data_IF_812196982317
#
_entry.id   IF_812196982317
#
_cell.length_a   1.000
_cell.length_b   1.000
_cell.length_c   1.000
_cell.angle_alpha   90.00
_cell.angle_beta   90.00
_cell.angle_gamma   90.00
#
_symmetry.space_group_name_H-M   'P 1'
#
loop_
_entity.id
_entity.type
_entity.pdbx_description
1 polymer ?
#
# COMPACT_ATOMS: atom_id res chain seq x y z
N UNK A 1 10.16 -2.31 -3.80
CA UNK A 1 11.54 -3.35 -4.18
C UNK A 1 11.18 -4.44 -5.59
N UNK A 2 9.70 -5.09 -5.73
CA UNK A 2 9.39 -5.85 -7.22
C UNK A 2 9.46 -4.50 -8.23
N UNK A 3 9.14 -3.75 -7.85
CA UNK A 3 8.85 -2.56 -9.33
C UNK A 3 10.20 -1.92 -9.38
N UNK A 4 11.46 -1.80 -8.14
CA UNK A 4 12.62 -1.74 -8.87
C UNK A 4 13.59 -2.54 -9.72
N UNK A 5 12.61 -3.92 -9.72
CA UNK A 5 13.37 -4.59 -10.86
C UNK A 5 12.78 -5.39 -12.18
N UNK A 6 11.83 -4.15 -12.24
CA UNK A 6 11.23 -4.23 -13.28
C UNK A 6 10.06 -4.94 -13.08
N UNK A 7 9.32 -5.46 -12.51
CA UNK A 7 8.11 -5.79 -12.12
C UNK A 7 7.04 -4.85 -12.08
N UNK A 8 5.46 -5.19 -12.44
CA UNK A 8 4.44 -4.14 -12.24
C UNK A 8 4.10 -4.45 -11.35
N UNK A 9 3.26 -3.83 -10.50
CA UNK A 9 2.28 -4.08 -9.15
C UNK A 9 1.62 -3.34 -8.98
N UNK A 10 0.88 -3.59 -8.84
CA UNK A 10 -0.92 -2.75 -7.60
C UNK A 10 -1.13 -3.35 -6.24
N UNK A 11 -1.40 -2.39 -5.57
CA UNK A 11 -1.55 -2.28 -3.89
C UNK A 11 -3.25 -2.35 -4.06
N UNK A 12 -4.13 -2.67 -3.25
CA UNK A 12 -5.18 -2.25 -2.69
C UNK A 12 -5.58 -2.58 -0.94
N UNK A 13 -5.64 -1.54 -0.49
CA UNK A 13 -5.71 -1.23 0.60
C UNK A 13 -7.60 -1.29 1.71
N UNK A 14 -8.09 -2.07 2.01
CA UNK A 14 -9.23 -1.69 2.51
C UNK A 14 -9.38 -1.42 4.20
N UNK A 15 -9.91 -0.68 4.53
CA UNK A 15 -9.67 0.11 6.13
C UNK A 15 -11.46 0.06 6.14
N UNK A 16 -11.79 -0.31 8.01
CA UNK A 16 -13.29 0.10 7.84
C UNK A 16 -13.81 0.91 8.02
N UNK A 17 -14.84 1.50 8.40
CA UNK A 17 -15.01 2.62 8.64
C UNK A 17 -15.34 3.48 10.14
N UNK A 18 -14.94 2.12 10.96
CA UNK A 18 -15.12 2.97 12.33
C UNK A 18 -13.10 3.48 12.63
N UNK A 19 -13.33 4.31 13.34
CA UNK A 19 -11.57 4.86 14.04
C UNK A 19 -11.03 4.16 14.81
N UNK A 20 -11.45 3.17 15.42
CA UNK A 20 -10.81 2.21 16.39
C UNK A 20 -11.34 0.75 15.74
N UNK A 21 -10.46 -0.35 15.54
CA UNK A 21 -11.21 -1.62 15.18
C UNK A 21 -11.44 -1.97 14.03
N UNK A 22 -12.09 -3.44 13.85
CA UNK A 22 -12.22 -3.56 12.68
C UNK A 22 -11.40 -4.21 11.41
N UNK A 23 -12.07 -4.91 10.73
CA UNK A 23 -10.65 -5.63 9.93
C UNK A 23 -9.58 -5.01 8.89
N UNK A 24 -8.88 -4.98 8.89
CA UNK A 24 -8.12 -4.76 7.41
C UNK A 24 -7.42 -5.26 6.71
N UNK A 25 -7.04 -5.57 5.52
CA UNK A 25 -6.63 -6.12 4.73
C UNK A 25 -5.96 -5.57 3.65
N UNK A 26 -4.56 -5.77 3.12
CA UNK A 26 -3.91 -5.23 2.03
C UNK A 26 -3.27 -6.39 0.80
N UNK A 27 -3.92 -6.00 -0.40
CA UNK A 27 -4.23 -6.89 -1.42
C UNK A 27 -2.76 -6.22 -2.55
N UNK A 28 -1.62 -7.10 -2.64
CA UNK A 28 -0.47 -7.10 -4.05
C UNK A 28 -0.78 -7.67 -4.59
N UNK A 29 -0.69 -7.40 -5.85
CA UNK A 29 -0.80 -8.18 -7.25
C UNK A 29 1.02 -7.70 -7.71
N UNK A 30 1.79 -8.60 -8.43
CA UNK A 30 2.88 -8.47 -9.11
C UNK A 30 2.77 -9.80 -9.88
N UNK A 31 3.27 -8.89 -11.13
CA UNK A 31 3.53 -9.36 -12.29
C UNK A 31 4.40 -8.95 -13.35
N UNK A 32 5.10 -9.88 -14.36
CA UNK A 32 6.07 -9.20 -15.40
C UNK A 32 4.67 -8.85 -16.34
N UNK A 33 3.94 -8.37 -16.57
CA UNK A 33 2.87 -7.82 -17.70
C UNK A 33 1.93 -6.59 -16.53
N UNK A 34 1.60 -5.75 -17.35
CA UNK A 34 0.77 -4.96 -16.58
C UNK A 34 -0.13 -5.17 -15.55
N UNK A 35 -0.26 -4.96 -14.24
CA UNK A 35 -1.33 -5.10 -13.56
C UNK A 35 -2.44 -3.90 -13.96
N UNK A 36 -3.69 -4.14 -14.33
CA UNK A 36 -5.04 -3.35 -14.32
C UNK A 36 -5.80 -3.61 -13.24
N UNK A 37 -6.27 -4.62 -12.96
CA UNK A 37 -6.85 -4.77 -11.42
C UNK A 37 -6.19 -5.52 -10.56
N UNK A 38 -6.89 -5.35 -9.53
CA UNK A 38 -7.00 -6.43 -7.94
C UNK A 38 -6.88 -8.05 -8.58
N UNK A 39 -8.11 -8.94 -9.01
CA UNK A 39 -8.01 -9.93 -9.36
C UNK A 39 -9.31 -10.08 -8.21
N UNK A 40 -9.52 -11.28 -8.40
CA UNK A 40 -10.89 -11.91 -7.67
C UNK A 40 -10.52 -13.38 -6.61
N UNK A 41 -8.96 -13.66 -7.33
CA UNK A 41 -8.52 -14.50 -6.18
C UNK A 41 -7.04 -14.19 -6.15
N UNK A 42 -7.06 -15.28 -4.97
CA UNK A 42 -5.49 -14.74 -4.48
C UNK A 42 -4.47 -16.23 -4.20
N UNK A 43 -3.47 -15.75 -5.13
CA UNK A 43 -2.20 -16.98 -4.81
C UNK A 43 -1.48 -17.90 -3.30
N UNK A 44 -1.40 -16.48 -2.51
CA UNK A 44 -1.34 -16.42 -1.42
C UNK A 44 -2.02 -15.58 -0.49
N UNK A 45 -2.73 -16.41 0.52
CA UNK A 45 -3.04 -15.48 1.92
C UNK A 45 -1.81 -15.43 3.20
N UNK A 46 -1.82 -14.11 4.22
CA UNK A 46 -1.52 -13.99 5.14
C UNK A 46 -2.00 -13.94 6.31
N UNK A 47 -2.94 -15.11 6.93
CA UNK A 47 -3.46 -14.48 8.09
C UNK A 47 -3.21 -14.48 9.20
N UNK A 48 -3.02 -13.06 9.54
CA UNK A 48 -2.42 -13.12 11.02
C UNK A 48 -3.25 -13.42 12.27
N UNK A 49 -4.39 -13.68 12.17
CA UNK A 49 -5.25 -13.93 13.20
C UNK A 49 -6.44 -14.69 12.37
N UNK A 50 -6.89 -15.43 13.01
CA UNK A 50 -8.02 -16.44 12.66
C UNK A 50 -9.39 -16.07 11.83
N UNK A 51 -9.62 -14.44 12.50
CA UNK A 51 -10.45 -14.11 11.42
C UNK A 51 -10.15 -13.87 10.22
N UNK A 52 -9.16 -13.02 9.94
CA UNK A 52 -8.73 -13.34 8.72
C UNK A 52 -8.52 -14.61 7.94
N UNK A 53 -8.04 -15.60 8.35
CA UNK A 53 -8.48 -16.60 7.84
C UNK A 53 -9.69 -17.06 7.31
N UNK A 54 -10.75 -16.97 8.46
CA UNK A 54 -12.64 -17.58 8.13
C UNK A 54 -13.14 -16.59 7.17
N UNK A 55 -12.25 -14.94 7.26
CA UNK A 55 -13.20 -14.41 6.28
C UNK A 55 -11.96 -14.32 4.65
N UNK A 56 -11.17 -15.26 4.65
CA UNK A 56 -10.33 -15.07 3.52
C UNK A 56 -10.25 -16.30 2.35
N UNK A 57 -9.84 -17.14 3.38
CA UNK A 57 -9.30 -18.36 3.04
C UNK A 57 -10.44 -18.84 1.40
N UNK A 58 -10.67 -18.32 1.55
CA UNK A 58 -11.81 -19.24 0.25
C UNK A 58 -11.58 -18.31 -1.33
N UNK A 59 -11.02 -17.50 -0.90
CA UNK A 59 -10.48 -16.52 -1.66
C UNK A 59 -8.91 -16.71 -2.34
N UNK A 60 -8.54 -17.97 -1.93
CA UNK A 60 -7.32 -18.86 -2.08
C UNK A 60 -7.28 -19.50 -3.32
N UNK A 61 -6.56 -19.35 -4.29
CA UNK A 61 -6.74 -20.82 -5.68
C UNK A 61 -6.26 -22.03 -5.36
N UNK A 62 -7.06 -22.94 -5.61
CA UNK A 62 -6.79 -24.17 -4.86
C UNK A 62 -4.90 -24.61 -5.30
N UNK A 63 -4.53 -24.72 -6.17
CA UNK A 63 -2.70 -24.50 -5.64
C UNK A 63 -2.44 -22.88 -4.94
N UNK A 64 -2.64 -22.65 -4.43
CA UNK A 64 -2.26 -21.37 -3.85
C UNK A 64 -2.18 -21.36 -2.24
N UNK A 65 -1.59 -20.45 -1.23
CA UNK A 65 -0.60 -20.96 -0.20
C UNK A 65 -1.32 -20.13 0.95
N UNK A 66 -1.68 -20.46 1.82
CA UNK A 66 -2.04 -19.68 3.45
C UNK A 66 -1.04 -20.30 4.41
N UNK A 67 -0.48 -18.65 3.98
CA UNK A 67 0.66 -18.59 5.80
C UNK A 67 -0.51 -18.17 6.87
N UNK A 68 -0.56 -18.83 8.12
CA UNK A 68 -0.62 -18.95 8.73
C UNK A 68 -0.08 -17.82 10.49
N UNK A 69 -0.58 -17.28 11.17
CA UNK A 69 0.37 -16.92 12.18
C UNK A 69 0.14 -17.32 13.53
N UNK A 70 1.42 -18.72 13.56
CA UNK A 70 1.27 -20.13 14.67
C UNK A 70 1.22 -19.50 15.95
N UNK A 71 1.95 -18.18 16.13
CA UNK A 71 1.70 -17.50 17.17
C UNK A 71 0.19 -17.27 17.96
N UNK A 72 -0.65 -16.91 16.92
CA UNK A 72 -2.23 -16.13 17.35
C UNK A 72 -3.02 -17.77 17.25
N UNK A 73 -3.22 -18.90 16.38
CA UNK A 73 -3.91 -19.60 16.37
C UNK A 73 -2.88 -21.12 15.98
N UNK A 74 -4.08 -22.12 15.64
CA UNK A 74 -3.82 -23.18 15.23
C UNK A 74 -4.71 -23.27 13.92
N UNK A 75 -3.77 -24.03 12.92
CA UNK A 75 -5.26 -24.33 12.23
C UNK A 75 -4.55 -25.93 11.68
N UNK A 76 -5.77 -26.57 11.63
CA UNK A 76 -5.77 -27.84 11.66
C UNK A 76 -6.99 -28.47 10.13
N UNK A 77 -6.15 -29.46 9.18
CA UNK A 77 -7.02 -29.84 7.83
C UNK A 77 -6.99 -29.04 6.72
N UNK A 78 -6.14 -28.09 6.56
CA UNK A 78 -5.92 -27.26 5.26
C UNK A 78 -4.86 -27.85 4.71
N UNK A 79 -4.39 -28.60 3.74
CA UNK A 79 -3.18 -28.90 2.71
C UNK A 79 -2.37 -28.30 2.15
N UNK A 80 -2.98 -27.05 2.06
CA UNK A 80 -2.50 -25.55 1.39
C UNK A 80 -1.64 -24.41 2.53
N UNK A 81 -1.97 -24.94 3.67
CA UNK A 81 -1.38 -24.09 5.19
C UNK A 81 -0.08 -24.54 5.83
N UNK A 82 0.12 -23.30 6.28
CA UNK A 82 1.39 -23.52 7.09
C UNK A 82 1.71 -22.73 7.99
N UNK A 83 2.20 -23.15 9.34
CA UNK A 83 1.97 -22.14 10.37
C UNK A 83 3.44 -21.52 10.60
N UNK A 84 3.40 -20.01 10.28
CA UNK A 84 4.91 -19.14 10.25
C UNK A 84 4.44 -18.34 11.97
N UNK A 85 5.63 -18.51 12.92
CA UNK A 85 5.85 -17.80 14.21
C UNK A 85 6.25 -16.53 13.53
N UNK A 86 5.52 -15.57 13.95
CA UNK A 86 5.86 -14.07 13.38
C UNK A 86 6.34 -13.43 14.37
N UNK A 87 5.76 -13.51 15.38
CA UNK A 87 6.19 -12.76 16.54
C UNK A 87 7.47 -13.49 17.02
N UNK A 88 7.41 -14.52 17.01
CA UNK A 88 8.39 -15.46 17.93
C UNK A 88 10.05 -15.19 17.39
N UNK A 89 9.58 -15.13 15.83
CA UNK A 89 10.66 -14.97 14.67
C UNK A 89 11.03 -14.00 14.98
N UNK A 90 10.28 -12.53 14.67
CA UNK A 90 10.89 -11.12 15.22
C UNK A 90 11.42 -10.80 16.25
N UNK A 91 10.84 -11.55 17.14
CA UNK A 91 11.43 -11.04 19.21
C UNK A 91 13.00 -11.53 18.80
N UNK A 92 12.75 -12.70 18.44
CA UNK A 92 14.50 -13.51 18.43
C UNK A 92 15.60 -12.42 17.94
N UNK A 93 15.34 -11.31 16.92
CA UNK A 93 16.10 -10.56 16.13
C UNK A 93 16.69 -9.29 16.68
N UNK A 94 15.73 -9.66 17.90
CA UNK A 94 15.88 -8.19 19.27
C UNK A 94 15.09 -6.63 18.52
N UNK A 95 13.90 -7.38 17.62
CA UNK A 95 13.52 -5.78 17.17
C UNK A 95 11.91 -6.58 16.85
N UNK A 96 10.66 -6.56 17.71
CA UNK A 96 9.58 -6.92 17.90
C UNK A 96 8.71 -6.35 17.03
N UNK A 97 9.33 -5.26 16.27
CA UNK A 97 8.91 -4.59 15.15
C UNK A 97 8.97 -5.16 13.81
N UNK A 98 9.39 -6.38 14.03
CA UNK A 98 10.17 -6.61 12.23
C UNK A 98 9.29 -7.81 11.60
N UNK A 99 8.08 -7.71 12.42
CA UNK A 99 7.04 -9.07 12.45
C UNK A 99 6.53 -9.08 11.16
N UNK A 100 6.66 -7.62 10.46
CA UNK A 100 6.32 -7.78 8.84
C UNK A 100 7.77 -8.07 7.87
N UNK A 101 8.88 -7.85 8.36
CA UNK A 101 9.71 -8.36 7.80
C UNK A 101 9.72 -9.77 7.61
N UNK A 102 9.80 -10.52 8.57
CA UNK A 102 9.60 -12.71 8.73
C UNK A 102 8.21 -12.56 7.46
N UNK A 103 7.42 -11.45 7.16
CA UNK A 103 6.36 -12.22 6.34
C UNK A 103 6.72 -12.08 4.89
N UNK A 104 7.96 -11.13 4.51
CA UNK A 104 8.39 -10.26 3.88
C UNK A 104 9.11 -11.58 3.47
N UNK A 105 10.00 -12.04 4.15
CA UNK A 105 10.99 -13.01 3.86
C UNK A 105 10.40 -14.47 3.41
N UNK A 106 8.87 -14.78 3.96
CA UNK A 106 8.28 -16.22 3.76
C UNK A 106 7.50 -15.67 2.54
N UNK A 107 7.03 -14.66 1.86
CA UNK A 107 6.52 -14.54 0.44
C UNK A 107 7.73 -14.59 -0.66
N UNK A 108 9.08 -13.75 -0.73
CA UNK A 108 9.93 -13.88 -1.00
C UNK A 108 10.24 -15.27 -1.35
N UNK A 109 10.51 -16.32 -0.37
CA UNK A 109 10.76 -17.78 -0.88
C UNK A 109 9.70 -18.22 -1.60
N UNK A 110 8.30 -18.45 -1.59
CA UNK A 110 7.62 -19.05 -2.41
C UNK A 110 7.31 -18.46 -3.90
N UNK A 111 7.95 -17.58 -4.45
CA UNK A 111 7.74 -16.65 -5.59
C UNK A 111 9.71 -16.59 -6.07
N UNK A 112 10.47 -17.50 -5.16
CA UNK A 112 11.72 -17.17 -5.31
C UNK A 112 12.72 -16.08 -5.71
N UNK A 113 11.75 -15.09 -5.15
CA UNK A 113 12.92 -13.72 -4.92
C UNK A 113 13.94 -13.47 -4.48
N UNK A 114 15.24 -13.18 -5.21
CA UNK A 114 16.99 -12.78 -4.81
C UNK A 114 16.52 -12.12 -3.09
N UNK A 115 17.40 -12.31 -2.50
CA UNK A 115 17.10 -11.94 -0.92
C UNK A 115 18.01 -10.46 -1.36
N UNK A 116 18.83 -10.31 -2.09
CA UNK A 116 19.70 -9.01 -2.68
C UNK A 116 18.55 -7.55 -2.58
N UNK A 117 17.71 -7.97 -3.31
CA UNK A 117 16.46 -7.14 -3.66
C UNK A 117 15.81 -6.82 -2.63
N UNK A 118 15.41 -7.31 -1.41
CA UNK A 118 14.93 -7.05 -0.13
C UNK A 118 15.95 -6.41 0.74
N UNK A 119 17.14 -7.37 0.61
CA UNK A 119 17.94 -6.29 1.55
C UNK A 119 18.12 -4.55 1.01
N UNK A 120 18.56 -4.37 -0.32
CA UNK A 120 18.24 -3.14 -1.01
C UNK A 120 17.31 -1.83 -0.32
N UNK A 121 16.13 -2.98 -0.69
CA UNK A 121 14.81 -2.57 -0.28
C UNK A 121 14.86 -2.12 1.67
N UNK A 122 15.07 -2.73 1.96
CA UNK A 122 15.67 -2.36 4.11
C UNK A 122 16.45 -1.38 3.84
N UNK A 123 17.78 -1.48 3.30
CA UNK A 123 18.40 -0.75 3.23
C UNK A 123 18.47 1.27 2.91
N UNK A 124 17.72 1.01 1.62
CA UNK A 124 16.95 2.15 1.22
C UNK A 124 15.52 2.98 2.30
N UNK A 125 14.83 1.94 3.21
CA UNK A 125 13.90 2.59 3.96
C UNK A 125 14.34 2.64 5.10
N UNK A 126 15.24 2.27 5.50
CA UNK A 126 15.61 2.20 7.19
C UNK A 126 16.61 3.41 7.12
N UNK A 127 17.46 3.32 6.28
CA UNK A 127 18.68 4.30 6.10
C UNK A 127 18.14 5.68 6.09
N UNK A 128 18.10 6.54 7.45
CA UNK A 128 17.60 7.98 7.64
C UNK A 128 18.93 8.74 8.11
N UNK A 129 19.84 8.15 8.32
CA UNK A 129 21.60 9.10 8.55
C UNK A 129 21.39 9.41 10.20
N UNK A 130 20.72 8.29 10.66
CA UNK A 130 20.60 8.28 12.35
C UNK A 130 21.51 7.30 12.80
N UNK A 131 21.78 7.98 14.38
CA UNK A 131 22.73 6.78 15.21
C UNK A 131 21.41 5.77 15.12
N UNK A 132 21.85 4.41 15.65
CA UNK A 132 21.32 3.26 15.50
C UNK A 132 20.18 2.84 13.61
N UNK A 133 20.54 3.12 12.75
CA UNK A 133 20.32 2.98 11.55
C UNK A 133 20.60 1.50 11.11
N UNK A 134 21.73 1.46 11.35
CA UNK A 134 22.79 -0.44 11.56
C UNK A 134 21.98 -1.15 12.14
N UNK A 135 21.43 -1.19 13.33
CA UNK A 135 20.92 -1.59 14.24
C UNK A 135 19.67 -2.25 13.53
N UNK A 136 19.17 -1.30 13.48
CA UNK A 136 17.36 -1.13 12.50
C UNK A 136 17.49 -2.29 10.94
N UNK A 137 18.34 -2.06 10.25
CA UNK A 137 18.32 -2.63 9.23
C UNK A 137 18.59 -4.08 9.22
N UNK A 138 19.98 -4.51 10.09
CA UNK A 138 20.49 -5.72 10.22
C UNK A 138 19.16 -6.66 11.08
N UNK A 139 18.68 -5.91 12.23
CA UNK A 139 17.35 -6.65 12.28
C UNK A 139 16.40 -7.15 11.54
N UNK A 140 15.85 -6.04 10.72
CA UNK A 140 14.92 -6.06 9.73
C UNK A 140 15.42 -7.29 8.91
N UNK A 141 16.58 -7.06 8.25
CA UNK A 141 17.53 -8.10 7.11
C UNK A 141 16.98 -9.37 7.95
N UNK A 142 17.58 -9.80 9.15
CA UNK A 142 17.94 -10.92 9.76
C UNK A 142 16.09 -11.44 9.76
N UNK A 143 15.44 -10.88 10.28
CA UNK A 143 13.57 -10.80 10.39
C UNK A 143 13.42 -11.66 9.19
N UNK A 144 13.66 -10.95 7.36
CA UNK A 144 13.23 -11.77 6.87
C UNK A 144 14.47 -13.45 6.45
N UNK A 145 15.19 -12.80 6.54
CA UNK A 145 15.72 -14.11 6.47
C UNK A 145 15.27 -15.42 7.39
N UNK A 146 15.07 -14.99 8.27
CA UNK A 146 14.08 -16.33 9.05
C UNK A 146 13.04 -16.27 8.66
N UNK A 147 12.15 -15.66 8.16
CA UNK A 147 11.16 -15.77 7.87
C UNK A 147 11.22 -16.99 6.53
N UNK A 148 12.06 -16.77 5.55
CA UNK A 148 12.37 -17.35 4.40
C UNK A 148 12.94 -18.50 5.00
N UNK A 149 13.87 -18.74 5.94
CA UNK A 149 14.34 -19.96 6.31
C UNK A 149 13.04 -20.76 6.88
N UNK A 150 12.38 -20.40 7.52
CA UNK A 150 10.62 -21.34 8.16
C UNK A 150 10.20 -21.68 6.64
N UNK A 151 9.77 -20.44 5.85
CA UNK A 151 9.04 -21.01 4.78
C UNK A 151 9.77 -22.25 4.14
N UNK A 152 11.14 -22.24 3.79
CA UNK A 152 11.57 -23.27 2.85
C UNK A 152 11.33 -24.62 3.97
N UNK A 153 11.40 -24.43 5.16
CA UNK A 153 11.12 -25.64 5.82
C UNK A 153 9.69 -26.79 5.62
N UNK A 154 9.01 -25.74 5.40
CA UNK A 154 7.85 -26.33 5.45
C UNK A 154 7.44 -26.73 3.62
N UNK A 155 8.49 -26.70 2.74
CA UNK A 155 8.33 -27.47 1.55
C UNK A 155 7.56 -26.20 0.60
N UNK A 156 6.57 -25.43 0.96
CA UNK A 156 5.73 -25.07 0.52
C UNK A 156 6.87 -23.85 -0.74
N UNK A 157 6.53 -23.72 -1.65
CA UNK A 157 6.87 -22.80 -3.23
C UNK A 157 5.46 -22.79 -3.97
N UNK A 158 5.30 -21.66 -4.73
CA UNK A 158 4.75 -21.15 -6.07
C UNK A 158 6.26 -21.29 -7.39
N UNK A 159 6.75 -21.20 -7.36
CA UNK A 159 8.00 -21.09 -7.93
C UNK A 159 8.29 -19.34 -8.38
N UNK A 160 9.56 -19.49 -9.07
CA UNK A 160 9.45 -18.31 -9.84
C UNK A 160 8.94 -17.58 -10.48
N UNK A 161 9.07 -16.23 -9.65
CA UNK A 161 8.12 -14.98 -10.77
C UNK A 161 8.79 -15.18 -12.48
N UNK A 162 8.03 -15.40 -13.60
CA UNK A 162 8.31 -14.76 -14.91
C UNK A 162 9.63 -13.70 -15.14
N UNK A 163 10.49 -13.68 -16.10
CA UNK A 163 11.07 -12.40 -15.69
C UNK A 163 10.37 -11.00 -15.94
N UNK A 164 11.14 -9.88 -15.78
CA UNK A 164 10.02 -8.90 -16.03
C UNK A 164 10.70 -8.09 -17.32
N UNK A 165 9.79 -7.95 -17.98
CA UNK A 165 10.67 -6.90 -19.61
C UNK A 165 11.01 -5.68 -19.05
N UNK A 166 11.69 -4.95 -19.12
CA UNK A 166 12.37 -3.70 -18.56
C UNK A 166 11.43 -2.68 -19.98
N UNK A 167 10.55 -1.76 -19.17
CA UNK A 167 10.43 -0.63 -20.27
C UNK A 167 10.79 0.12 -20.80
N UNK A 168 10.51 0.22 -21.95
CA UNK A 168 10.90 1.68 -22.86
C UNK A 168 11.35 2.72 -22.46
N UNK A 169 10.29 3.16 -21.24
CA UNK A 169 10.17 4.22 -20.49
C UNK A 169 10.04 3.95 -19.21
N UNK A 170 10.06 5.62 -18.59
CA UNK A 170 10.18 5.80 -17.25
C UNK A 170 8.82 5.16 -16.22
N UNK A 171 8.83 3.94 -15.76
CA UNK A 171 7.45 3.85 -14.97
C UNK A 171 7.50 4.01 -13.94
N UNK A 172 6.44 5.14 -12.83
CA UNK A 172 6.41 5.49 -11.61
C UNK A 172 5.30 4.65 -10.81
N UNK A 173 5.61 4.25 -9.18
CA UNK A 173 4.61 3.76 -8.71
C UNK A 173 4.37 4.96 -7.56
N UNK A 174 2.69 4.96 -7.93
CA UNK A 174 1.78 6.02 -7.14
C UNK A 174 0.89 6.04 -6.58
N UNK A 175 0.33 6.43 -5.54
CA UNK A 175 -0.92 6.07 -5.12
C UNK A 175 -1.82 6.74 -5.96
N UNK A 176 -3.02 6.31 -5.47
CA UNK A 176 -4.39 7.10 -6.38
C UNK A 176 -4.76 8.35 -6.11
N UNK A 177 -4.85 8.87 -4.83
CA UNK A 177 -4.67 10.47 -4.56
C UNK A 177 -3.56 11.24 -5.38
N UNK A 178 -2.33 10.49 -5.28
CA UNK A 178 -1.03 11.40 -6.48
C UNK A 178 -1.07 11.12 -7.84
N UNK A 179 -1.75 10.12 -8.36
CA UNK A 179 -2.45 10.08 -9.97
C UNK A 179 -3.25 11.20 -10.29
N UNK A 180 -4.10 10.96 -9.38
CA UNK A 180 -5.14 12.04 -9.47
C UNK A 180 -4.49 13.18 -9.46
N UNK A 181 -3.77 13.89 -8.69
CA UNK A 181 -3.30 15.17 -8.25
C UNK A 181 -2.25 15.75 -9.62
N UNK A 182 -1.44 14.40 -10.50
CA UNK A 182 -0.76 14.50 -11.49
C UNK A 182 -1.14 14.65 -12.46
N UNK A 183 -2.28 13.85 -12.69
CA UNK A 183 -3.54 14.16 -13.83
C UNK A 183 -4.28 15.62 -14.12
N UNK A 184 -4.62 16.40 -12.68
CA UNK A 184 -5.38 17.33 -12.43
C UNK A 184 -4.21 18.63 -12.66
N UNK A 185 -3.06 18.27 -12.43
CA UNK A 185 -1.84 19.53 -12.74
C UNK A 185 -1.79 19.10 -14.45
N UNK A 186 -1.24 17.85 -14.87
CA UNK A 186 -1.11 18.02 -16.38
C UNK A 186 -2.18 18.63 -17.23
N UNK A 187 -3.54 18.48 -16.87
CA UNK A 187 -5.02 18.98 -17.66
C UNK A 187 -4.79 20.79 -16.78
N UNK A 188 -3.99 21.19 -16.18
CA UNK A 188 -3.82 22.39 -16.27
C UNK A 188 -4.69 23.12 -15.00
N UNK A 189 -4.73 22.30 -13.99
CA UNK A 189 -5.42 22.87 -12.62
C UNK A 189 -4.69 24.26 -12.38
N UNK A 190 -5.60 24.94 -11.80
CA UNK A 190 -4.87 26.45 -11.57
C UNK A 190 -5.20 26.43 -10.18
N UNK A 191 -6.18 26.24 -9.66
CA UNK A 191 -6.43 26.28 -7.86
C UNK A 191 -7.22 24.79 -8.17
N UNK A 192 -6.88 24.86 -5.82
CA UNK A 192 -7.00 23.51 -5.64
C UNK A 192 -7.57 23.92 -4.02
N UNK A 193 -8.81 24.00 -3.96
CA UNK A 193 -9.70 24.83 -2.60
C UNK A 193 -9.77 23.31 -2.27
N UNK A 194 -9.66 23.09 -0.47
CA UNK A 194 -10.02 22.19 -0.23
C UNK A 194 -10.03 21.91 1.75
N UNK A 195 -11.06 21.30 2.37
CA UNK A 195 -10.95 21.15 3.86
C UNK A 195 -10.70 19.75 3.86
N UNK A 196 -9.52 19.70 4.93
CA UNK A 196 -8.94 18.38 5.11
C UNK A 196 -9.82 17.72 5.75
N UNK A 197 -10.33 16.22 5.02
CA UNK A 197 -11.24 15.16 5.60
C UNK A 197 -10.31 13.77 4.54
N UNK A 198 -10.42 12.87 5.25
CA UNK A 198 -9.96 11.12 4.99
C UNK A 198 -10.73 10.74 4.08
N UNK A 199 -10.38 10.25 2.70
CA UNK A 199 -9.14 10.08 2.62
C UNK A 199 -8.44 11.47 1.45
N UNK A 200 -9.56 12.38 1.31
CA UNK A 200 -9.46 13.53 0.47
C UNK A 200 -7.28 14.49 1.02
N UNK A 201 -7.18 14.30 2.28
CA UNK A 201 -6.05 15.32 2.67
C UNK A 201 -5.25 15.29 1.97
N UNK A 202 -4.69 14.01 1.67
CA UNK A 202 -3.28 13.66 1.23
C UNK A 202 -3.36 14.17 -0.68
N UNK A 203 -4.67 14.58 -1.43
CA UNK A 203 -4.75 15.15 -2.27
C UNK A 203 -4.22 16.75 -1.97
N UNK A 204 -4.83 17.53 -1.47
CA UNK A 204 -4.68 19.24 -0.39
C UNK A 204 -3.17 19.19 -0.66
N UNK A 205 -2.18 17.99 0.98
CA UNK A 205 -0.87 17.84 0.95
C UNK A 205 -0.06 17.72 -0.05
N UNK A 206 -0.90 17.46 -0.98
CA UNK A 206 0.18 17.08 -2.62
C UNK A 206 0.34 18.09 -3.32
N UNK A 207 -1.05 18.61 -3.60
CA UNK A 207 -1.40 20.20 -4.01
C UNK A 207 -0.59 21.33 -3.58
N UNK A 208 -0.54 21.78 -2.22
CA UNK A 208 -0.34 22.67 -1.38
C UNK A 208 1.81 22.79 -1.97
N UNK A 209 2.22 21.14 -2.29
CA UNK A 209 3.51 21.06 -2.34
C UNK A 209 4.00 20.93 -3.69
N UNK A 210 3.04 21.00 -5.24
CA UNK A 210 3.80 21.20 -6.02
C UNK A 210 2.25 21.95 -6.76
N UNK A 211 1.34 22.18 -6.83
CA UNK A 211 0.78 23.30 -7.39
C UNK A 211 1.44 24.78 -7.62
N UNK A 212 2.56 24.88 -7.79
CA UNK A 212 3.55 25.86 -7.30
C UNK A 212 3.66 26.88 -9.29
N UNK A 213 3.53 27.92 -8.93
CA UNK A 213 4.30 29.35 -10.27
C UNK A 213 2.83 30.41 -10.06
N UNK A 214 3.32 31.11 -11.08
CA UNK A 214 2.52 31.89 -11.63
C UNK A 214 1.00 31.96 -11.68
N UNK A 215 -0.29 32.37 -10.80
CA UNK A 215 -1.60 32.09 -11.17
C UNK A 215 -1.95 30.37 -10.44
N UNK A 216 -1.09 30.14 -9.56
CA UNK A 216 -1.39 28.72 -9.53
C UNK A 216 -1.44 28.92 -7.75
N UNK A 217 -2.82 27.89 -7.28
CA UNK A 217 -3.00 28.40 -5.99
C UNK A 217 -3.35 27.21 -5.14
N UNK A 218 -3.26 26.83 -4.08
CA UNK A 218 -3.72 25.86 -3.30
C UNK A 218 -3.67 26.12 -1.59
N UNK A 219 -5.01 25.96 -1.63
CA UNK A 219 -5.67 26.94 -0.06
C UNK A 219 -6.24 26.00 0.55
N UNK A 220 -5.68 25.45 2.30
CA UNK A 220 -6.94 25.16 3.08
C UNK A 220 -7.58 25.84 3.27
N UNK A 221 -9.14 25.37 3.31
CA UNK A 221 -10.27 26.44 3.71
C UNK A 221 -10.55 25.91 5.64
N UNK A 222 -12.28 26.33 6.05
CA UNK A 222 -12.01 26.31 7.27
C UNK A 222 -13.64 25.13 7.12
N UNK A 223 -13.90 24.87 5.99
CA UNK A 223 -15.29 23.82 5.51
C UNK A 223 -15.29 23.70 4.30
N UNK A 224 -16.19 22.37 4.09
CA UNK A 224 -16.59 21.83 2.93
C UNK A 224 -17.30 23.23 1.84
N UNK A 225 -18.15 23.70 2.85
CA UNK A 225 -19.21 25.01 2.06
C UNK A 225 -18.23 26.06 1.32
N UNK A 226 -17.30 26.30 2.50
CA UNK A 226 -15.92 27.36 1.98
C UNK A 226 -15.33 26.96 0.69
N UNK A 227 -14.84 25.33 0.67
CA UNK A 227 -14.47 24.69 -0.68
C UNK A 227 -15.01 25.03 -2.05
N UNK A 228 -16.60 24.36 -1.62
CA UNK A 228 -17.08 24.58 -3.09
C UNK A 228 -17.66 26.22 -3.61
N UNK A 229 -17.87 27.24 -2.58
CA UNK A 229 -18.35 28.01 -3.39
C UNK A 229 -17.16 29.24 -3.70
N UNK A 230 -15.96 28.71 -3.22
CA UNK A 230 -14.39 29.32 -3.64
C UNK A 230 -14.18 28.51 -4.62
N UNK A 231 -14.45 27.44 -5.42
CA UNK A 231 -14.37 26.82 -6.93
C UNK A 231 -15.36 27.82 -7.26
N UNK A 232 -16.46 28.26 -7.15
CA UNK A 232 -17.45 28.84 -7.85
C UNK A 232 -17.26 30.13 -8.10
N UNK A 233 -16.09 30.96 -7.17
CA UNK A 233 -15.37 32.20 -7.40
C UNK A 233 -14.40 32.19 -8.63
N UNK A 234 -13.94 31.40 -8.40
CA UNK A 234 -12.53 30.52 -9.55
C UNK A 234 -13.19 30.83 -10.43
N UNK A 235 -14.38 29.67 -10.71
CA UNK A 235 -14.65 29.37 -11.99
C UNK A 235 -15.11 30.77 -13.13
N UNK A 236 -15.96 32.20 -12.19
CA UNK A 236 -16.39 32.71 -12.31
C UNK A 236 -15.12 33.61 -13.01
N UNK A 237 -13.98 33.77 -12.51
CA UNK A 237 -12.93 34.48 -12.60
C UNK A 237 -11.96 33.34 -14.38
N UNK A 238 -12.81 32.47 -14.47
CA UNK A 238 -12.13 31.55 -15.63
C UNK A 238 -10.89 31.05 -15.38
N UNK A 239 -10.82 30.30 -14.41
CA UNK A 239 -9.96 29.84 -14.02
C UNK A 239 -10.41 28.10 -13.63
N UNK A 240 -9.36 27.17 -13.48
CA UNK A 240 -9.52 25.71 -13.88
C UNK A 240 -9.44 25.25 -12.01
N UNK A 241 -10.33 25.16 -11.40
CA UNK A 241 -10.18 24.92 -9.98
C UNK A 241 -11.12 23.62 -9.48
N UNK A 242 -10.49 23.22 -8.62
CA UNK A 242 -10.87 21.36 -7.94
C UNK A 242 -10.61 21.66 -6.48
N UNK A 243 -11.74 20.53 -5.69
CA UNK A 243 -11.31 20.11 -4.92
C UNK A 243 -11.72 18.64 -4.47
N UNK A 244 -11.39 18.39 -3.22
CA UNK A 244 -11.81 16.61 -3.39
C UNK A 244 -12.31 16.41 -1.59
N UNK A 245 -13.04 15.68 -1.32
CA UNK A 245 -13.92 15.85 0.06
C UNK A 245 -14.39 14.15 0.03
N UNK A 246 -15.11 13.56 0.94
CA UNK A 246 -15.43 12.52 1.23
C UNK A 246 -17.09 13.09 1.44
N UNK A 247 -17.88 11.52 1.28
CA UNK A 247 -19.24 11.60 1.40
C UNK A 247 -19.98 12.43 2.70
N UNK A 248 -19.53 12.76 4.03
CA UNK A 248 -20.02 14.11 4.92
C UNK A 248 -20.00 14.95 3.77
N UNK A 249 -18.45 15.50 3.51
CA UNK A 249 -18.08 16.90 2.56
C UNK A 249 -19.10 17.04 1.42
N UNK A 250 -19.29 15.73 0.63
CA UNK A 250 -20.08 16.13 -0.28
C UNK A 250 -21.42 16.36 -0.06
N UNK A 251 -22.32 15.69 0.60
CA UNK A 251 -23.28 16.39 1.05
C UNK A 251 -23.23 17.74 1.58
N UNK A 252 -22.59 18.33 2.79
CA UNK A 252 -22.16 20.19 2.47
C UNK A 252 -22.24 20.48 1.62
N UNK A 253 -21.66 20.32 0.17
CA UNK A 253 -21.41 20.70 -0.70
C UNK A 253 -22.44 20.55 -1.71
N UNK A 254 -23.89 20.12 -1.58
CA UNK A 254 -24.56 19.90 -2.42
C UNK A 254 -25.13 21.45 -2.73
N UNK A 255 -25.18 22.09 -2.32
CA UNK A 255 -26.20 23.43 -2.15
C UNK A 255 -25.32 24.12 -3.06
N UNK A 256 -23.83 24.23 -3.45
CA UNK A 256 -22.92 24.88 -4.06
C UNK A 256 -23.07 23.90 -5.74
N UNK A 257 -23.47 22.97 -6.04
CA UNK A 257 -23.46 22.36 -6.45
C UNK A 257 -24.56 23.00 -7.91
N UNK A 258 -25.48 23.44 -7.04
CA UNK A 258 -26.96 23.99 -8.04
C UNK A 258 -26.73 25.51 -8.58
N UNK A 259 -25.44 26.05 -8.20
CA UNK A 259 -24.88 27.59 -8.51
C UNK A 259 -24.35 27.18 -9.65
#
# INVERSE_FOLDING_TARGET
>A
AATQVGYHALTYATFPSQILGGPTWTQARISDEPVLSAGDYVDVLVAFNKEAYDTHSEEVKPQGVIIYNSDDFQLEGDDRSFGLPIEELARSTGNTRAANMVVIGALAHLVDMPQGYLDEFVEKRFRRGRDGDDEIIQSNIQAMVLGRTHTSESGFTLGRLAEPQMPEYQQIMVKGNEALSLGARAAGLEFYIGYPISPATTILIWMEHNLIGDGKFAYQVSSEIESITGLLGAGFAGKKAMTATAGPGFSLMSEGLGL
#
